data_IF_669953771297
#
_entry.id   IF_669953771297
#
_cell.length_a   1.000
_cell.length_b   1.000
_cell.length_c   1.000
_cell.angle_alpha   90.00
_cell.angle_beta   90.00
_cell.angle_gamma   90.00
#
_symmetry.space_group_name_H-M   'P 1'
#
loop_
_entity.id
_entity.type
_entity.pdbx_description
1 polymer ?
#
# COMPACT_ATOMS: atom_id res chain seq x y z
N UNK A 1 -10.16 -12.17 -19.21
CA UNK A 1 -9.23 -11.23 -18.30
C UNK A 1 -9.42 -11.42 -17.07
N UNK A 2 -8.70 -11.82 -16.45
CA UNK A 2 -8.68 -11.87 -14.78
C UNK A 2 -8.71 -10.49 -14.85
N UNK A 3 -9.59 -9.65 -14.16
CA UNK A 3 -9.34 -8.31 -13.09
C UNK A 3 -9.08 -8.72 -11.86
N UNK A 4 -8.23 -8.91 -11.69
CA UNK A 4 -6.92 -9.10 -10.57
C UNK A 4 -7.42 -8.10 -8.89
N UNK A 5 -8.17 -8.48 -8.01
CA UNK A 5 -8.32 -7.59 -7.56
C UNK A 5 -7.57 -7.58 -6.36
N UNK A 6 -6.23 -6.83 -6.11
CA UNK A 6 -5.68 -6.15 -5.01
C UNK A 6 -6.78 -5.37 -4.25
N UNK A 7 -5.53 -6.03 -2.92
CA UNK A 7 -6.02 -4.91 -1.51
C UNK A 7 -4.83 -4.63 -1.09
N UNK A 8 -4.78 -3.26 -0.81
CA UNK A 8 -3.80 -2.41 -0.07
C UNK A 8 -4.03 -2.59 1.71
N UNK A 9 -2.65 -3.28 1.96
CA UNK A 9 -2.87 -4.15 3.52
C UNK A 9 -1.78 -3.56 4.37
N UNK A 10 -1.34 -2.35 3.81
CA UNK A 10 -0.43 -0.99 4.86
C UNK A 10 -1.70 0.02 5.81
N UNK A 11 -0.78 0.76 6.22
CA UNK A 11 -1.55 1.75 7.27
C UNK A 11 -2.28 2.45 6.17
N UNK A 12 -3.61 3.37 7.56
CA UNK A 12 -4.34 3.83 6.20
C UNK A 12 -3.73 5.92 5.91
N UNK A 13 -3.38 5.53 4.58
CA UNK A 13 -2.94 6.83 3.73
C UNK A 13 -3.98 7.69 3.63
N UNK A 14 -4.07 8.87 4.58
CA UNK A 14 -5.52 10.43 4.05
C UNK A 14 -5.29 10.93 2.73
N UNK A 15 -6.83 10.57 2.34
CA UNK A 15 -6.60 10.87 0.93
C UNK A 15 -5.91 10.41 -0.02
N UNK A 16 -5.57 9.23 -0.31
CA UNK A 16 -4.64 7.96 -0.62
C UNK A 16 -5.46 6.67 -0.83
N UNK A 17 -4.96 5.60 0.36
CA UNK A 17 -5.87 4.85 0.09
C UNK A 17 -6.24 4.61 1.63
N UNK A 18 -7.39 3.95 2.22
CA UNK A 18 -7.64 2.97 3.53
C UNK A 18 -7.20 1.63 3.91
N UNK A 19 -6.47 1.28 4.60
CA UNK A 19 -6.32 -0.02 5.18
C UNK A 19 -7.26 -0.87 4.84
N UNK A 20 -7.05 -2.06 3.99
CA UNK A 20 -8.02 -2.66 3.87
C UNK A 20 -8.96 -2.56 2.49
N UNK A 21 -8.29 -1.70 1.89
CA UNK A 21 -9.02 -1.34 0.20
C UNK A 21 -8.75 -2.34 -0.53
N UNK A 22 -9.44 -2.59 -1.03
CA UNK A 22 -9.70 -3.41 -2.34
C UNK A 22 -9.82 -2.37 -3.76
N UNK A 23 -8.81 -3.03 -4.36
CA UNK A 23 -9.64 -2.42 -5.99
C UNK A 23 -9.36 -3.11 -6.73
N UNK A 24 -9.98 -2.92 -8.07
CA UNK A 24 -10.49 -3.59 -8.95
C UNK A 24 -10.39 -2.89 -10.16
N UNK A 25 -9.44 -3.49 -11.57
CA UNK A 25 -8.76 -3.41 -12.63
C UNK A 25 -7.99 -1.80 -12.25
N UNK A 26 -6.97 -1.94 -11.61
CA UNK A 26 -5.64 -1.23 -10.99
C UNK A 26 -6.01 -0.84 -9.90
N UNK A 27 -5.18 0.67 -9.51
CA UNK A 27 -5.17 1.46 -8.18
C UNK A 27 -5.36 2.79 -8.42
N UNK A 28 -5.46 3.30 -7.63
CA UNK A 28 -5.49 4.80 -7.29
C UNK A 28 -4.12 5.60 -8.62
N UNK A 29 -5.04 6.33 -8.90
CA UNK A 29 -3.74 7.26 -9.32
C UNK A 29 -2.60 8.34 -8.54
N UNK A 30 -3.00 8.31 -6.68
CA UNK A 30 -2.64 8.98 -5.96
C UNK A 30 -1.76 7.70 -5.89
N UNK A 31 -2.39 6.77 -5.45
CA UNK A 31 -1.33 5.42 -4.72
C UNK A 31 -0.19 4.78 -5.94
N UNK A 32 -0.54 5.32 -7.21
CA UNK A 32 0.27 4.99 -8.36
C UNK A 32 1.64 6.05 -8.24
N UNK A 33 1.38 7.09 -7.75
CA UNK A 33 2.47 8.34 -7.82
C UNK A 33 2.98 7.87 -6.51
N UNK A 34 2.33 7.73 -5.47
CA UNK A 34 3.06 7.46 -4.12
C UNK A 34 3.85 6.00 -4.52
N UNK A 35 3.87 4.89 -5.43
CA UNK A 35 4.33 3.57 -5.26
C UNK A 35 5.33 3.76 -6.15
N UNK A 36 5.43 4.82 -7.25
CA UNK A 36 6.71 5.48 -8.23
C UNK A 36 7.92 6.29 -7.31
N UNK A 37 7.16 7.29 -6.38
CA UNK A 37 8.18 7.96 -5.41
C UNK A 37 8.55 6.98 -3.88
N UNK A 38 7.77 6.50 -3.79
CA UNK A 38 8.17 5.56 -2.30
C UNK A 38 7.87 3.82 -3.11
N UNK A 39 8.72 3.34 -3.81
CA UNK A 39 8.40 1.56 -4.15
C UNK A 39 8.18 0.64 -3.61
N UNK A 40 8.38 0.75 -2.08
CA UNK A 40 7.78 0.06 -0.76
C UNK A 40 6.72 -0.44 -0.91
N UNK A 41 5.82 0.83 -1.06
CA UNK A 41 4.44 0.47 -0.73
C UNK A 41 3.72 -0.67 -1.87
N UNK A 42 4.73 -0.87 -2.76
CA UNK A 42 3.99 -2.15 -3.97
C UNK A 42 4.17 -3.52 -2.70
N UNK A 43 4.78 -3.46 -1.57
CA UNK A 43 5.05 -4.70 -0.74
C UNK A 43 3.26 -4.95 0.08
N UNK A 44 2.72 -3.81 0.06
CA UNK A 44 1.42 -3.65 0.78
C UNK A 44 0.28 -3.86 0.11
N UNK A 45 0.34 -3.37 -1.48
CA UNK A 45 -0.78 -3.94 -2.41
C UNK A 45 -0.26 -5.47 -3.04
N UNK A 46 -1.18 -6.65 -2.42
CA UNK A 46 -1.10 -7.84 -2.63
C UNK A 46 -2.65 -8.33 -3.10
N UNK A 47 -2.50 -9.44 -4.04
CA UNK A 47 -3.67 -9.97 -4.87
C UNK A 47 -4.80 -10.26 -3.97
N UNK A 48 -6.22 -10.24 -3.91
CA UNK A 48 -7.03 -11.41 -3.03
C UNK A 48 -6.31 -12.45 -2.90
N UNK A 49 -5.91 -13.54 -3.77
CA UNK A 49 -6.03 -14.98 -3.71
C UNK A 49 -4.62 -15.17 -1.82
N UNK A 50 -3.87 -13.66 -2.13
CA UNK A 50 -2.40 -13.55 -1.13
C UNK A 50 -2.85 -13.36 0.04
N UNK A 51 -4.10 -12.44 0.71
CA UNK A 51 -4.37 -11.44 1.50
C UNK A 51 -3.88 -12.02 2.87
N UNK A 52 -4.23 -13.59 2.83
CA UNK A 52 -3.85 -14.28 4.52
C UNK A 52 -2.86 -14.78 4.49
N UNK A 53 -1.79 -15.05 3.65
CA UNK A 53 -0.54 -14.78 4.06
C UNK A 53 0.33 -13.37 4.46
N UNK A 54 -0.22 -12.66 3.15
CA UNK A 54 0.44 -11.27 3.59
C UNK A 54 0.10 -10.44 4.88
N UNK A 55 -1.05 -10.77 5.32
CA UNK A 55 -1.55 -10.03 6.84
C UNK A 55 -0.60 -10.68 7.64
N UNK A 56 -0.47 -12.18 7.60
CA UNK A 56 0.31 -12.92 8.61
C UNK A 56 2.04 -12.17 8.47
N UNK A 57 2.63 -12.24 7.30
CA UNK A 57 4.05 -11.67 6.71
C UNK A 57 3.93 -10.03 7.55
N UNK A 58 3.09 -9.09 7.31
CA UNK A 58 2.53 -7.65 8.35
C UNK A 58 3.30 -7.92 9.79
N UNK A 59 2.59 -8.89 10.49
CA UNK A 59 2.38 -9.30 11.47
C UNK A 59 3.74 -9.84 12.51
N UNK A 60 4.17 -10.08 10.93
CA UNK A 60 5.84 -11.28 11.58
C UNK A 60 7.17 -10.15 11.08
N UNK A 61 7.53 -9.33 12.35
CA UNK A 61 8.72 -8.75 12.27
C UNK A 61 10.01 -9.67 11.50
N UNK A 62 10.71 -8.38 10.77
CA UNK A 62 11.44 -8.49 9.97
C UNK A 62 11.04 -9.27 8.92
N UNK A 63 10.05 -9.53 8.52
CA UNK A 63 9.45 -9.40 6.74
C UNK A 63 9.46 -8.38 5.98
N UNK A 64 9.67 -8.43 4.96
CA UNK A 64 9.30 -7.28 3.87
C UNK A 64 8.37 -6.82 3.87
N UNK A 65 7.07 -7.20 4.41
CA UNK A 65 5.86 -6.74 4.17
C UNK A 65 5.70 -5.98 5.80
N UNK A 66 6.02 -6.44 6.92
CA UNK A 66 6.60 -5.71 7.80
C UNK A 66 6.81 -4.52 7.74
N UNK A 67 8.73 -4.49 7.23
CA UNK A 67 9.44 -3.19 7.06
C UNK A 67 8.72 -2.47 6.39
N UNK A 68 7.91 -2.64 5.41
CA UNK A 68 7.61 -1.80 4.35
C UNK A 68 6.17 -1.04 5.22
N UNK A 69 5.16 -1.71 5.90
CA UNK A 69 4.06 -1.28 6.73
C UNK A 69 5.02 -0.18 8.15
N UNK A 70 5.76 -0.31 8.37
CA UNK A 70 6.79 0.18 9.43
C UNK A 70 6.71 1.60 8.26
N UNK A 71 8.02 1.83 7.25
CA UNK A 71 8.05 2.31 6.88
C UNK A 71 7.43 3.52 6.07
N UNK A 72 6.07 2.92 5.83
CA UNK A 72 5.03 3.97 5.44
C UNK A 72 4.40 4.45 6.43
N UNK A 73 4.11 3.49 7.77
CA UNK A 73 3.12 3.89 9.06
C UNK A 73 4.70 5.68 9.75
N UNK A 74 5.57 5.82 9.08
CA UNK A 74 6.72 6.62 9.70
C UNK A 74 6.37 7.96 8.95
N UNK A 75 5.70 7.87 8.01
CA UNK A 75 5.57 8.82 6.85
C UNK A 75 4.08 9.73 7.74
N UNK A 76 4.71 11.53 7.70
CA UNK A 76 3.45 12.08 8.46
C UNK A 76 2.13 12.35 6.94
N UNK A 77 0.98 12.69 7.46
CA UNK A 77 0.33 13.00 6.41
C UNK A 77 1.05 14.43 5.45
N UNK A 78 1.61 15.46 5.78
CA UNK A 78 2.30 16.14 5.02
C UNK A 78 2.98 15.61 4.35
N UNK A 79 3.85 14.32 4.18
CA UNK A 79 4.43 13.77 3.01
C UNK A 79 3.89 13.30 2.49
N UNK A 80 3.25 11.87 2.93
CA UNK A 80 2.13 11.66 1.85
C UNK A 80 1.43 12.63 0.77
N UNK A 81 0.93 13.76 1.55
CA UNK A 81 0.29 14.85 0.63
C UNK A 81 1.69 15.47 -0.77
N UNK A 82 2.76 15.39 0.08
CA UNK A 82 3.73 16.07 -0.65
C UNK A 82 3.93 15.20 -1.99
N UNK A 83 3.98 13.88 -1.52
CA UNK A 83 4.12 12.64 -2.76
C UNK A 83 3.85 12.51 -4.11
N UNK A 84 1.81 13.28 -3.32
CA UNK A 84 0.82 12.58 -4.12
C UNK A 84 0.67 13.94 -4.85
N UNK A 85 0.51 14.99 -4.29
CA UNK A 85 0.00 16.24 -5.11
C UNK A 85 0.91 17.06 -5.42
N UNK A 86 2.38 16.81 -5.55
CA UNK A 86 3.38 17.71 -5.87
C UNK A 86 3.82 17.27 -7.69
N UNK A 87 3.25 18.16 -8.45
CA UNK A 87 3.73 18.65 -9.55
C UNK A 87 4.37 19.87 -9.76
#
# INVERSE_FOLDING_TARGET
>A
MTNEQVMYIGPTLRGVAKSGAVFSGGIPKKLEKLAAKKPIIKNLIVPISGIVQAKKDVDTEGTVAAVAYDRISALSEADIRKLTEGE
#
